data_IF_600455241720
#
_entry.id   IF_600455241720
#
_cell.length_a   1.000
_cell.length_b   1.000
_cell.length_c   1.000
_cell.angle_alpha   90.00
_cell.angle_beta   90.00
_cell.angle_gamma   90.00
#
_symmetry.space_group_name_H-M   'P 1'
#
loop_
_entity.id
_entity.type
_entity.pdbx_description
1 polymer ?
#
# COMPACT_ATOMS: atom_id res chain seq x y z
N UNK A 1 -14.19 4.26 22.97
CA UNK A 1 -13.48 4.11 23.63
C UNK A 1 -13.08 4.88 24.82
N UNK A 2 -12.24 4.56 25.27
CA UNK A 2 -11.60 5.01 26.97
C UNK A 2 -9.89 4.96 26.93
N UNK A 3 -9.60 5.98 27.03
CA UNK A 3 -8.55 6.45 26.90
C UNK A 3 -7.74 6.00 28.12
N UNK A 4 -6.76 4.86 27.98
CA UNK A 4 -5.71 4.04 29.33
C UNK A 4 -4.58 4.45 29.74
N UNK A 5 -3.70 5.02 28.16
CA UNK A 5 -2.53 5.89 27.97
C UNK A 5 -2.19 6.24 27.09
N UNK A 6 -0.97 7.11 27.22
CA UNK A 6 -0.36 7.59 25.33
C UNK A 6 1.09 7.56 25.98
N UNK A 7 2.30 6.80 25.61
CA UNK A 7 3.48 6.67 25.36
C UNK A 7 4.29 7.52 24.09
N UNK A 8 5.08 7.72 23.95
CA UNK A 8 6.00 8.32 22.60
C UNK A 8 7.41 7.07 22.65
N UNK A 9 7.41 6.38 21.69
CA UNK A 9 8.94 6.08 21.43
C UNK A 9 9.68 7.03 20.56
N UNK A 10 10.95 7.40 21.07
CA UNK A 10 11.63 8.44 20.96
C UNK A 10 12.68 8.35 19.97
N UNK A 11 13.57 8.84 19.28
CA UNK A 11 14.79 8.47 18.79
C UNK A 11 14.58 7.81 17.82
N UNK A 12 14.05 7.62 17.39
CA UNK A 12 13.90 6.43 15.72
C UNK A 12 15.06 6.89 14.81
N UNK A 13 15.65 6.25 13.88
CA UNK A 13 16.33 6.68 12.98
C UNK A 13 15.33 7.66 12.22
N UNK A 14 16.13 8.84 11.34
CA UNK A 14 15.26 9.52 10.13
C UNK A 14 15.25 8.28 8.87
N UNK A 15 14.38 7.99 8.60
CA UNK A 15 13.74 6.97 8.05
C UNK A 15 12.24 7.23 6.80
N UNK A 16 12.53 7.60 5.87
CA UNK A 16 11.23 7.20 4.52
C UNK A 16 10.10 6.98 5.41
N UNK A 17 8.83 7.03 5.33
CA UNK A 17 7.86 7.14 5.63
C UNK A 17 7.30 5.40 5.05
N UNK A 18 7.07 4.42 6.25
CA UNK A 18 6.91 2.75 5.57
C UNK A 18 7.97 2.60 6.10
N UNK A 19 9.20 2.88 6.32
CA UNK A 19 10.10 1.74 6.64
C UNK A 19 10.33 1.72 7.91
N UNK A 20 9.97 2.45 9.20
CA UNK A 20 10.27 1.44 9.99
C UNK A 20 9.32 0.87 10.46
N UNK A 21 10.29 0.26 11.12
CA UNK A 21 9.20 -1.21 11.91
C UNK A 21 8.86 -1.51 13.11
N UNK A 22 7.68 -0.86 13.84
CA UNK A 22 7.75 -1.00 14.95
C UNK A 22 6.80 -2.18 15.58
N UNK A 23 7.60 -3.00 16.12
CA UNK A 23 6.57 -4.34 17.20
C UNK A 23 5.50 -3.25 18.84
N UNK A 24 4.38 -3.28 17.99
CA UNK A 24 3.64 -3.22 19.55
C UNK A 24 3.26 -4.45 20.01
N UNK A 25 3.25 -4.59 21.07
CA UNK A 25 2.99 -5.79 22.01
C UNK A 25 2.32 -5.38 23.33
N UNK A 26 0.57 -6.05 23.34
CA UNK A 26 -0.08 -5.78 24.57
C UNK A 26 0.08 -6.94 25.21
N UNK A 27 0.28 -7.22 26.76
CA UNK A 27 0.57 -8.11 27.74
C UNK A 27 -0.58 -7.74 28.48
N UNK A 28 -1.22 -8.49 29.17
CA UNK A 28 -2.44 -8.41 30.04
C UNK A 28 -2.04 -9.60 31.23
N UNK A 29 -1.25 -9.45 32.44
CA UNK A 29 -1.14 -10.52 33.33
C UNK A 29 -2.28 -11.16 34.18
N UNK A 30 -2.63 -11.75 35.13
CA UNK A 30 -3.03 -12.55 35.94
C UNK A 30 -3.72 -11.27 36.96
N UNK A 31 -3.20 -10.08 36.99
CA UNK A 31 -3.49 -9.62 38.62
C UNK A 31 -4.48 -8.04 37.41
N UNK A 32 -4.96 -8.11 35.72
CA UNK A 32 -5.07 -7.40 35.05
C UNK A 32 -4.42 -5.94 34.69
N UNK A 33 -3.08 -6.38 34.92
CA UNK A 33 -1.83 -5.40 34.83
C UNK A 33 -1.58 -5.21 33.26
N UNK A 34 -1.98 -4.37 32.40
CA UNK A 34 -1.57 -4.26 30.97
C UNK A 34 -0.21 -3.79 31.21
N UNK A 35 0.24 -4.30 30.60
CA UNK A 35 1.83 -3.86 29.97
C UNK A 35 1.74 -3.79 28.84
N UNK A 36 2.28 -2.90 27.81
CA UNK A 36 2.24 -2.34 26.14
C UNK A 36 4.01 -2.02 26.52
N UNK A 37 4.55 -2.74 25.37
CA UNK A 37 5.80 -1.93 24.76
C UNK A 37 5.62 -2.07 23.42
N UNK A 38 6.51 -0.91 22.61
CA UNK A 38 6.96 -1.16 21.79
C UNK A 38 8.02 -0.88 21.16
N UNK A 39 8.64 -1.90 20.08
CA UNK A 39 9.90 -2.23 19.91
C UNK A 39 10.03 -1.98 17.94
N UNK A 40 11.22 -0.70 17.88
CA UNK A 40 11.63 -0.57 16.75
C UNK A 40 12.52 -1.76 16.63
N UNK A 41 12.18 -2.61 15.31
CA UNK A 41 13.03 -4.13 15.23
C UNK A 41 14.10 -3.30 14.36
N UNK A 42 14.43 -2.66 13.93
CA UNK A 42 16.21 -2.17 13.01
C UNK A 42 16.52 -1.69 14.12
N UNK A 43 16.82 -0.74 15.66
CA UNK A 43 17.22 -0.65 16.10
C UNK A 43 17.47 -1.03 17.37
N UNK A 44 16.45 -2.12 17.79
CA UNK A 44 15.89 -2.85 18.99
C UNK A 44 15.62 -1.92 20.18
N UNK A 45 15.64 -0.14 19.91
CA UNK A 45 15.33 0.44 21.27
C UNK A 45 13.75 0.15 21.28
N UNK A 46 13.61 -0.15 22.85
CA UNK A 46 11.43 -0.56 23.00
C UNK A 46 11.71 0.52 24.14
N UNK A 47 10.44 1.13 24.68
CA UNK A 47 9.45 1.55 25.31
C UNK A 47 8.87 0.94 25.72
N UNK A 48 8.47 0.65 26.90
CA UNK A 48 7.18 0.37 27.67
C UNK A 48 6.61 0.99 28.63
N UNK A 49 5.49 1.04 28.90
CA UNK A 49 4.50 1.23 30.17
C UNK A 49 3.53 0.22 30.84
N UNK A 50 3.56 0.71 31.74
CA UNK A 50 2.80 -0.52 32.40
C UNK A 50 1.67 0.21 33.15
N UNK A 51 0.21 -0.07 32.80
CA UNK A 51 -1.07 0.42 33.35
C UNK A 51 -1.74 -0.56 34.15
N UNK A 52 -1.86 -0.19 35.41
CA UNK A 52 -2.08 -0.85 36.93
C UNK A 52 -3.86 -0.51 36.81
N UNK A 53 -4.40 -1.37 36.75
CA UNK A 53 -5.57 -1.54 37.08
C UNK A 53 -6.94 -0.60 37.57
N UNK A 54 -6.27 0.39 38.12
CA UNK A 54 -7.07 1.18 38.69
C UNK A 54 -8.46 2.34 38.10
N UNK A 55 -8.09 2.14 36.78
CA UNK A 55 -8.91 2.75 35.77
C UNK A 55 -10.30 2.18 34.96
N UNK A 56 -10.67 0.61 34.99
CA UNK A 56 -11.39 0.13 34.33
C UNK A 56 -13.20 0.82 34.69
N UNK A 57 -13.64 -0.27 33.60
CA UNK A 57 -15.25 0.45 33.34
C UNK A 57 -15.75 -0.61 34.22
N UNK A 58 -16.87 -0.41 34.59
CA UNK A 58 -17.87 -0.73 35.58
C UNK A 58 -18.63 -1.75 34.86
N UNK A 59 -19.23 -2.41 35.11
CA UNK A 59 -20.44 -3.67 34.29
C UNK A 59 -21.41 -2.68 33.74
N UNK A 60 -22.10 -1.39 34.38
CA UNK A 60 -23.04 -0.67 33.73
C UNK A 60 -21.95 0.12 32.39
N UNK A 61 -21.01 0.69 32.47
CA UNK A 61 -20.65 1.44 31.75
C UNK A 61 -19.84 0.44 30.33
N UNK A 62 -19.82 -1.14 30.75
CA UNK A 62 -19.23 -2.04 29.41
C UNK A 62 -20.63 -2.66 28.78
N UNK A 63 -22.01 -2.60 29.41
CA UNK A 63 -22.98 -2.76 29.09
C UNK A 63 -23.20 -1.91 28.04
N UNK A 64 -23.32 -0.66 28.42
CA UNK A 64 -23.55 0.82 27.65
C UNK A 64 -22.56 1.09 25.99
N UNK A 65 -21.50 0.65 26.76
CA UNK A 65 -20.59 0.95 25.64
C UNK A 65 -20.97 -0.54 24.50
N UNK A 66 -21.58 -1.16 24.77
CA UNK A 66 -21.49 -2.75 23.96
C UNK A 66 -22.64 -2.17 23.21
N UNK A 67 -24.04 -1.64 23.85
CA UNK A 67 -25.60 -1.22 23.43
C UNK A 67 -24.77 -0.17 22.29
N UNK A 68 -24.07 0.91 22.45
CA UNK A 68 -23.97 2.29 21.80
C UNK A 68 -23.09 1.83 20.22
N UNK A 69 -21.68 0.89 20.86
CA UNK A 69 -21.18 -0.13 19.46
C UNK A 69 -22.10 -0.99 18.49
N UNK A 70 -23.09 -1.10 19.35
CA UNK A 70 -23.89 -1.89 18.21
C UNK A 70 -25.10 -0.92 17.47
N UNK A 71 -25.29 0.07 18.05
CA UNK A 71 -26.52 1.05 17.63
C UNK A 71 -25.61 2.09 16.67
N UNK A 72 -24.40 2.68 16.60
CA UNK A 72 -23.03 3.35 15.80
C UNK A 72 -22.84 2.03 15.07
N UNK A 73 -22.83 1.52 14.87
CA UNK A 73 -21.98 0.16 13.97
C UNK A 73 -22.35 0.65 12.17
N UNK A 74 -23.16 1.33 11.88
CA UNK A 74 -23.01 1.73 10.56
C UNK A 74 -22.67 2.58 10.41
N UNK A 75 -22.50 3.94 11.72
CA UNK A 75 -22.26 5.31 11.40
C UNK A 75 -20.58 5.29 11.87
N UNK A 76 -19.80 4.20 12.64
CA UNK A 76 -18.46 4.00 12.66
C UNK A 76 -17.83 3.33 11.51
N UNK A 77 -19.21 2.11 10.87
CA UNK A 77 -18.41 1.85 9.36
C UNK A 77 -18.24 3.32 8.56
N UNK A 78 -19.12 3.85 8.19
CA UNK A 78 -18.98 5.08 7.33
C UNK A 78 -17.98 6.02 7.79
N UNK A 79 -17.71 6.34 9.12
CA UNK A 79 -16.24 7.19 9.11
C UNK A 79 -14.77 6.52 8.91
N UNK A 80 -15.00 5.19 8.85
CA UNK A 80 -14.20 4.14 9.24
C UNK A 80 -13.41 4.71 7.42
N UNK A 81 -14.82 4.33 6.58
CA UNK A 81 -14.16 4.16 5.17
C UNK A 81 -13.67 5.68 4.89
N UNK A 82 -14.40 6.64 5.55
CA UNK A 82 -13.88 8.23 4.89
C UNK A 82 -12.45 8.25 5.46
N UNK A 83 -11.73 7.55 6.22
CA UNK A 83 -10.64 7.78 7.49
C UNK A 83 -9.83 6.69 6.38
N UNK A 84 -9.98 6.17 6.13
CA UNK A 84 -9.39 4.89 4.80
C UNK A 84 -9.49 5.25 3.39
N UNK A 85 -9.90 6.50 3.07
CA UNK A 85 -10.34 7.04 1.70
C UNK A 85 -9.36 8.29 1.86
N UNK A 86 -9.01 9.11 2.85
CA UNK A 86 -8.04 10.44 3.41
C UNK A 86 -6.72 9.71 3.53
N UNK A 87 -6.25 8.27 4.26
CA UNK A 87 -5.20 8.14 4.09
C UNK A 87 -5.00 7.19 3.02
N UNK A 88 -5.60 6.61 2.38
CA UNK A 88 -5.22 6.27 0.91
C UNK A 88 -4.43 7.47 -0.34
N UNK A 89 -5.19 8.51 0.12
CA UNK A 89 -5.45 9.85 -0.75
C UNK A 89 -3.98 9.98 -0.44
N UNK A 90 -4.05 10.46 0.57
CA UNK A 90 -2.47 10.72 1.19
C UNK A 90 -1.32 10.21 0.56
N UNK A 91 -1.14 9.02 1.29
CA UNK A 91 -0.58 8.08 0.43
C UNK A 91 -0.25 8.15 -0.68
N UNK A 92 -1.37 8.22 -2.04
CA UNK A 92 -0.94 8.16 -3.46
C UNK A 92 -0.57 9.58 -3.78
N UNK A 93 -1.18 10.67 -3.09
CA UNK A 93 -0.11 11.94 -3.24
C UNK A 93 1.51 11.89 -2.48
N UNK A 94 1.98 11.20 -1.55
CA UNK A 94 3.19 11.01 -1.19
C UNK A 94 3.73 9.92 -2.16
N UNK A 95 3.47 9.20 -2.62
CA UNK A 95 3.87 8.33 -3.51
C UNK A 95 4.20 8.70 -4.86
N UNK A 96 3.07 9.39 -5.58
CA UNK A 96 3.25 10.77 -7.23
C UNK A 96 4.22 11.33 -6.64
N UNK A 97 4.48 12.20 -5.64
CA UNK A 97 5.40 13.43 -5.48
C UNK A 97 6.79 12.54 -5.43
N UNK A 98 6.85 11.65 -4.64
CA UNK A 98 8.53 10.98 -4.60
C UNK A 98 8.73 10.29 -5.78
N UNK A 99 8.18 9.58 -6.66
CA UNK A 99 8.19 9.14 -7.87
C UNK A 99 8.60 10.45 -8.94
N UNK A 100 7.75 10.91 -8.71
CA UNK A 100 8.08 12.38 -10.09
C UNK A 100 9.39 13.33 -9.39
N UNK A 101 9.87 13.05 -8.05
CA UNK A 101 11.19 13.48 -7.59
C UNK A 101 12.23 12.55 -7.78
N UNK A 102 11.96 10.97 -8.33
CA UNK A 102 12.84 9.89 -8.59
C UNK A 102 13.04 10.13 -10.06
N UNK A 103 11.86 10.12 -10.76
CA UNK A 103 11.80 9.72 -12.32
C UNK A 103 11.30 11.10 -13.37
N UNK A 104 11.36 12.00 -12.55
CA UNK A 104 10.83 13.45 -13.13
C UNK A 104 11.10 14.05 -14.31
N UNK A 105 12.48 13.55 -14.25
CA UNK A 105 13.66 13.83 -15.77
C UNK A 105 13.38 13.15 -16.82
N UNK A 106 12.73 11.86 -16.92
CA UNK A 106 12.04 10.88 -18.10
C UNK A 106 11.00 11.14 -18.59
N UNK A 107 10.12 12.33 -17.66
CA UNK A 107 8.68 12.75 -17.77
C UNK A 107 8.90 13.90 -18.32
N UNK A 108 8.00 14.01 -19.99
CA UNK A 108 8.13 15.21 -20.46
C UNK A 108 7.04 16.37 -19.42
N UNK A 109 7.20 17.90 -19.86
CA UNK A 109 6.88 18.67 -19.11
C UNK A 109 5.18 18.73 -19.09
N UNK A 110 4.74 18.41 -19.88
CA UNK A 110 3.00 18.54 -20.38
C UNK A 110 2.59 17.36 -19.19
N UNK A 111 3.20 16.34 -19.45
CA UNK A 111 2.97 15.25 -18.26
C UNK A 111 2.92 15.64 -16.66
N UNK A 112 4.55 16.48 -16.50
CA UNK A 112 4.69 16.38 -15.59
C UNK A 112 2.98 17.80 -14.89
N UNK A 113 3.05 18.39 -15.78
CA UNK A 113 2.17 19.77 -15.29
C UNK A 113 0.78 19.19 -14.71
N UNK A 114 0.39 18.33 -15.73
CA UNK A 114 -0.71 16.99 -15.47
C UNK A 114 -0.61 16.25 -14.06
N UNK A 115 0.24 15.80 -14.04
CA UNK A 115 0.47 15.25 -12.45
C UNK A 115 0.18 16.05 -11.70
N UNK A 116 1.69 17.15 -11.74
CA UNK A 116 1.13 18.50 -10.40
C UNK A 116 -0.16 18.88 -9.68
N UNK A 117 -0.87 19.10 -11.21
CA UNK A 117 -2.20 19.92 -11.25
C UNK A 117 -3.81 18.94 -10.22
N UNK A 118 -2.96 17.49 -10.52
CA UNK A 118 -3.63 16.17 -9.86
C UNK A 118 -4.05 15.84 -9.01
N UNK A 119 -2.09 15.81 -8.09
CA UNK A 119 -1.85 16.36 -7.00
C UNK A 119 -2.38 17.01 -6.09
N UNK A 120 -2.55 18.66 -6.64
CA UNK A 120 -2.71 20.21 -6.12
C UNK A 120 -4.44 19.40 -5.85
N UNK A 121 -5.36 19.33 -6.47
CA UNK A 121 -6.46 18.74 -6.26
C UNK A 121 -6.70 17.87 -5.29
N UNK A 122 -6.16 16.73 -5.12
CA UNK A 122 -6.44 15.78 -4.46
C UNK A 122 -6.55 16.38 -2.78
N UNK A 123 -4.95 17.46 -2.61
CA UNK A 123 -4.39 17.98 -1.71
C UNK A 123 -5.35 19.23 -1.20
N UNK A 124 -6.33 19.65 -2.55
CA UNK A 124 -7.22 20.53 -1.81
C UNK A 124 -8.30 19.95 -1.51
N UNK A 125 -8.92 18.84 -1.94
CA UNK A 125 -10.15 18.19 -1.50
C UNK A 125 -10.13 17.47 -0.13
N UNK A 126 -8.75 17.41 0.20
CA UNK A 126 -8.31 16.51 1.33
C UNK A 126 -8.47 17.51 2.86
N UNK A 127 -8.08 19.45 2.25
CA UNK A 127 -8.28 20.25 3.34
C UNK A 127 -9.57 20.77 3.11
N UNK A 128 -9.99 20.22 1.91
CA UNK A 128 -11.47 21.00 2.49
C UNK A 128 -12.44 19.54 2.95
N UNK A 129 -12.02 18.67 3.58
CA UNK A 129 -12.39 17.55 3.63
C UNK A 129 -13.68 17.14 2.83
N UNK A 130 -13.72 17.13 1.90
CA UNK A 130 -14.84 16.85 1.09
C UNK A 130 -14.94 15.09 0.31
N UNK A 131 -15.26 14.45 1.06
CA UNK A 131 -15.19 12.79 0.79
C UNK A 131 -15.06 12.28 -0.18
N UNK A 132 -16.51 12.99 -1.56
CA UNK A 132 -16.74 12.68 -2.79
C UNK A 132 -15.70 13.10 -3.83
N UNK A 133 -15.23 14.41 -3.76
CA UNK A 133 -14.04 15.14 -4.41
C UNK A 133 -12.90 14.38 -3.77
N UNK A 134 -12.63 13.82 -2.93
CA UNK A 134 -11.12 12.89 -2.31
C UNK A 134 -11.35 11.85 -3.63
N UNK A 135 -12.38 10.76 -3.26
CA UNK A 135 -12.45 9.83 -3.73
C UNK A 135 -12.18 9.98 -5.90
N UNK A 136 -12.83 11.22 -6.04
CA UNK A 136 -13.05 11.33 -7.60
C UNK A 136 -11.47 11.97 -7.64
N UNK A 137 -10.92 12.56 -7.53
CA UNK A 137 -9.38 13.07 -7.70
C UNK A 137 -8.33 12.21 -7.23
N UNK A 138 -8.65 11.45 -6.26
CA UNK A 138 -7.49 9.84 -6.13
C UNK A 138 -7.94 9.39 -7.29
N UNK A 139 -8.85 9.24 -7.94
CA UNK A 139 -9.02 8.25 -9.24
C UNK A 139 -8.41 9.14 -10.35
N UNK A 140 -8.44 9.88 -10.24
CA UNK A 140 -8.45 11.06 -11.28
C UNK A 140 -6.76 11.21 -10.93
N UNK A 141 -5.93 10.92 -9.87
CA UNK A 141 -4.49 11.12 -9.86
C UNK A 141 -3.92 10.01 -10.31
N UNK A 142 -4.37 8.69 -9.96
CA UNK A 142 -4.22 7.66 -10.54
C UNK A 142 -4.39 7.14 -11.86
N UNK A 143 -5.42 7.56 -12.38
CA UNK A 143 -5.40 7.78 -14.09
C UNK A 143 -4.17 8.06 -14.62
N UNK A 144 -3.98 9.74 -14.16
CA UNK A 144 -2.78 10.15 -14.81
C UNK A 144 -1.61 9.82 -14.48
N UNK A 145 -1.59 9.29 -13.35
CA UNK A 145 -0.26 8.95 -13.28
C UNK A 145 0.06 7.11 -14.16
N UNK A 146 -1.09 6.27 -14.23
CA UNK A 146 -1.14 4.96 -15.40
C UNK A 146 -0.56 5.59 -16.52
N UNK A 147 -1.22 6.82 -17.01
CA UNK A 147 -0.50 6.91 -18.44
C UNK A 147 0.68 7.61 -18.46
N UNK A 148 0.81 8.18 -17.40
CA UNK A 148 2.64 8.87 -17.13
C UNK A 148 3.51 7.55 -17.06
N UNK A 149 3.04 6.81 -16.19
CA UNK A 149 3.67 5.24 -16.04
C UNK A 149 3.70 4.35 -17.26
N UNK A 150 3.39 4.50 -18.63
CA UNK A 150 2.83 3.94 -19.10
C UNK A 150 3.34 4.60 -20.24
N UNK A 151 3.42 5.81 -20.69
CA UNK A 151 4.95 6.63 -21.68
C UNK A 151 6.24 6.28 -21.06
N UNK A 152 6.32 6.55 -19.93
CA UNK A 152 7.82 6.48 -19.40
C UNK A 152 8.43 5.17 -19.43
N UNK A 153 7.61 4.09 -19.75
CA UNK A 153 8.20 2.48 -19.71
C UNK A 153 8.00 2.27 -21.24
N UNK A 154 7.31 2.88 -22.32
CA UNK A 154 7.45 2.79 -23.82
C UNK A 154 8.39 3.50 -23.81
N UNK A 155 8.80 4.61 -23.11
CA UNK A 155 9.99 5.48 -23.91
C UNK A 155 11.48 4.70 -23.29
N UNK A 156 11.33 3.80 -22.47
CA UNK A 156 12.09 3.19 -22.04
C UNK A 156 12.08 1.50 -23.01
N UNK A 157 11.31 1.23 -23.30
CA UNK A 157 10.83 0.10 -24.52
C UNK A 157 12.00 0.13 -25.24
N UNK A 158 11.31 2.16 -26.08
CA UNK A 158 11.64 2.07 -27.38
C UNK A 158 12.76 2.79 -27.22
N UNK A 159 13.56 2.64 -26.46
CA UNK A 159 15.37 3.28 -25.78
C UNK A 159 15.98 1.63 -25.49
N UNK A 160 15.98 0.82 -26.11
CA UNK A 160 17.22 0.13 -26.83
C UNK A 160 16.89 -0.88 -27.83
N UNK A 161 17.08 -0.78 -29.05
CA UNK A 161 17.63 -1.64 -29.51
C UNK A 161 19.02 -1.44 -30.02
N UNK A 162 19.97 -1.84 -29.44
CA UNK A 162 21.34 -0.85 -29.10
C UNK A 162 22.47 -1.65 -28.46
N UNK A 163 22.48 -3.12 -28.29
CA UNK A 163 23.28 -3.82 -27.60
C UNK A 163 23.42 -5.16 -27.97
N UNK A 164 22.97 -5.90 -28.73
CA UNK A 164 23.60 -7.30 -29.36
C UNK A 164 23.64 -7.04 -30.62
N UNK A 165 24.56 -6.31 -31.31
CA UNK A 165 25.11 -7.13 -32.53
C UNK A 165 26.50 -7.48 -32.72
N UNK A 166 26.44 -8.91 -32.05
CA UNK A 166 27.40 -9.93 -32.30
C UNK A 166 27.44 -10.55 -33.39
N UNK A 167 28.39 -9.88 -34.52
CA UNK A 167 28.27 -10.30 -36.02
C UNK A 167 28.61 -11.60 -36.02
N UNK A 168 27.36 -12.03 -37.18
CA UNK A 168 27.59 -13.56 -37.86
C UNK A 168 28.42 -14.27 -38.79
N UNK A 169 29.89 -14.21 -38.37
CA UNK A 169 30.43 -15.17 -39.37
C UNK A 169 32.07 -15.76 -38.30
N UNK A 170 32.11 -17.12 -38.22
CA UNK A 170 33.03 -17.67 -38.48
C UNK A 170 33.08 -18.94 -37.91
N UNK A 171 32.41 -20.00 -38.78
CA UNK A 171 32.81 -21.35 -38.68
C UNK A 171 33.79 -22.07 -38.34
N UNK A 172 34.17 -22.65 -37.24
CA UNK A 172 34.09 -24.11 -37.38
C UNK A 172 34.64 -25.18 -36.54
N UNK A 173 33.94 -26.04 -35.73
CA UNK A 173 34.65 -27.29 -35.50
C UNK A 173 34.86 -27.47 -33.54
N UNK A 174 34.10 -27.73 -33.14
CA UNK A 174 34.42 -29.34 -32.87
C UNK A 174 33.38 -29.87 -31.32
N UNK A 175 32.56 -31.21 -31.49
CA UNK A 175 31.91 -31.73 -30.47
C UNK A 175 32.73 -32.38 -29.42
N UNK A 176 32.36 -33.11 -28.47
CA UNK A 176 30.97 -33.47 -27.75
C UNK A 176 30.90 -33.32 -26.45
N UNK A 177 29.94 -33.82 -25.52
CA UNK A 177 29.20 -34.71 -24.39
C UNK A 177 28.71 -34.03 -22.93
N UNK A 178 27.42 -34.71 -22.59
CA UNK A 178 27.38 -34.64 -21.55
C UNK A 178 26.45 -33.47 -20.72
N UNK A 179 25.09 -34.36 -20.76
CA UNK A 179 23.91 -34.32 -19.78
C UNK A 179 23.74 -32.97 -18.70
N UNK A 180 22.47 -32.61 -18.33
CA UNK A 180 21.13 -32.99 -17.99
C UNK A 180 20.38 -32.01 -17.44
N UNK A 181 18.72 -32.39 -17.63
CA UNK A 181 17.77 -31.50 -17.42
C UNK A 181 17.36 -30.12 -16.87
N UNK A 182 16.38 -29.91 -16.93
CA UNK A 182 15.36 -29.00 -15.97
C UNK A 182 14.44 -28.96 -17.42
N UNK A 183 13.10 -29.29 -16.46
CA UNK A 183 12.03 -29.75 -17.59
C UNK A 183 11.25 -28.33 -16.90
N UNK A 184 10.62 -28.12 -18.58
CA UNK A 184 9.59 -26.64 -18.23
C UNK A 184 8.16 -27.49 -18.96
N UNK A 185 7.28 -27.60 -18.36
CA UNK A 185 5.80 -27.58 -18.18
C UNK A 185 5.16 -26.52 -19.19
N UNK A 186 4.97 -26.21 -20.19
CA UNK A 186 4.27 -25.43 -20.70
C UNK A 186 2.46 -25.69 -20.14
N UNK A 187 1.92 -25.14 -19.48
CA UNK A 187 0.14 -25.34 -19.81
C UNK A 187 -0.38 -24.79 -20.49
N UNK A 188 -0.66 -25.30 -21.82
CA UNK A 188 -1.54 -24.78 -22.87
C UNK A 188 -3.34 -24.85 -22.08
N UNK A 189 -3.47 -23.61 -21.64
CA UNK A 189 -4.79 -23.95 -21.02
C UNK A 189 -6.01 -23.60 -22.63
N UNK A 190 -6.86 -24.83 -22.82
CA UNK A 190 -7.58 -25.14 -23.74
C UNK A 190 -9.08 -24.40 -23.47
N UNK A 191 -9.82 -23.31 -23.62
CA UNK A 191 -11.06 -23.06 -23.75
C UNK A 191 -12.03 -23.62 -24.27
N UNK A 192 -12.94 -24.39 -23.37
CA UNK A 192 -13.78 -25.05 -23.50
C UNK A 192 -15.03 -24.10 -23.37
N UNK A 193 -15.65 -23.48 -24.48
CA UNK A 193 -16.87 -23.09 -24.38
C UNK A 193 -18.53 -24.02 -23.85
N UNK A 194 -18.80 -23.29 -22.81
CA UNK A 194 -20.36 -23.96 -22.66
C UNK A 194 -21.32 -23.54 -23.62
N UNK A 195 -22.19 -24.09 -24.77
CA UNK A 195 -23.14 -23.98 -25.24
C UNK A 195 -24.16 -24.64 -24.92
N UNK A 196 -25.01 -23.84 -25.05
CA UNK A 196 -26.31 -23.46 -24.77
C UNK A 196 -27.60 -25.26 -24.46
N UNK A 197 -27.64 -25.04 -23.82
CA UNK A 197 -28.75 -26.33 -23.69
C UNK A 197 -30.38 -25.39 -23.69
N UNK A 198 -30.64 -26.24 -24.95
CA UNK A 198 -32.01 -25.23 -25.23
C UNK A 198 -33.02 -26.75 -25.45
N UNK A 199 -33.77 -27.04 -24.79
CA UNK A 199 -35.07 -28.24 -24.94
C UNK A 199 -34.73 -28.81 -25.80
N UNK A 200 -35.34 -30.23 -25.40
CA UNK A 200 -36.70 -31.18 -26.15
C UNK A 200 -37.65 -31.87 -25.17
N UNK A 201 -38.81 -31.60 -25.29
CA UNK A 201 -39.46 -32.66 -25.56
C UNK A 201 -39.93 -33.70 -24.36
#
# INVERSE_FOLDING_TARGET
NKTIGRFRLSELPPAPRGVPQIDVTFDIDANGILNVSAKDTATGKEQKITITASSGLSEAEIEQMMKDAEAHAEEDKQKREEVETRNRADSMVYETEKNLGEFGDKVDDASKEKVNAAVARVKQALEADNHAEIQSATDELTQVWHEVSAQMYQQTAGADPGAAQADPSAADEATPDAADSDDVVDAEYEVVDEDEKKDQN
#
